data_IF_456114123072
#
_entry.id   IF_456114123072
#
_cell.length_a   1.000
_cell.length_b   1.000
_cell.length_c   1.000
_cell.angle_alpha   90.00
_cell.angle_beta   90.00
_cell.angle_gamma   90.00
#
_symmetry.space_group_name_H-M   'P 1'
#
loop_
_entity.id
_entity.type
_entity.pdbx_description
1 polymer ?
#
# COMPACT_ATOMS: atom_id res chain seq x y z
N UNK A 1 2.33 -9.47 -11.60
CA UNK A 1 1.81 -10.38 -12.07
C UNK A 1 1.98 -11.10 -12.91
N UNK A 2 2.15 -12.65 -13.49
CA UNK A 2 2.76 -12.95 -14.64
C UNK A 2 1.97 -13.10 -15.86
N UNK A 3 0.61 -12.63 -15.88
CA UNK A 3 -1.00 -12.71 -16.89
C UNK A 3 -0.76 -10.96 -17.04
N UNK A 4 -0.09 -10.12 -16.02
CA UNK A 4 -0.16 -8.64 -17.26
C UNK A 4 0.40 -8.41 -18.33
N UNK A 5 0.15 -8.11 -19.25
CA UNK A 5 0.41 -7.33 -20.33
C UNK A 5 -0.36 -7.74 -22.01
N UNK A 6 -0.01 -7.37 -23.20
CA UNK A 6 -0.62 -7.17 -24.33
C UNK A 6 -1.90 -7.04 -24.28
N UNK A 7 -3.22 -7.13 -24.30
CA UNK A 7 -4.08 -6.85 -24.06
C UNK A 7 -5.14 -7.17 -22.70
N UNK A 8 -4.07 -7.35 -20.98
CA UNK A 8 -5.26 -7.85 -20.16
C UNK A 8 -4.10 -6.91 -19.33
N UNK A 9 -5.05 -5.93 -18.64
CA UNK A 9 -4.83 -5.10 -17.84
C UNK A 9 -4.98 -5.17 -16.77
N UNK A 10 -4.30 -5.03 -15.33
CA UNK A 10 -4.92 -4.87 -13.90
C UNK A 10 -4.99 -3.68 -13.51
N UNK A 11 -6.08 -3.63 -12.86
CA UNK A 11 -6.65 -2.73 -12.48
C UNK A 11 -6.47 -2.48 -10.68
N UNK A 12 -6.59 -3.40 -10.14
CA UNK A 12 -6.75 -3.79 -8.96
C UNK A 12 -5.40 -3.26 -8.19
N UNK A 13 -5.14 -2.13 -6.72
CA UNK A 13 -3.84 -2.36 -5.89
C UNK A 13 -2.74 -3.01 -6.12
N UNK A 14 -1.80 -2.71 -6.12
CA UNK A 14 -0.83 -3.72 -5.68
C UNK A 14 0.05 -3.69 -4.63
N UNK A 15 0.78 -4.36 -4.11
CA UNK A 15 2.29 -4.60 -3.47
C UNK A 15 3.32 -3.83 -4.27
N UNK A 16 3.15 -3.48 -5.69
CA UNK A 16 3.98 -2.41 -6.19
C UNK A 16 3.90 -0.77 -5.70
N UNK A 17 2.25 -0.63 -5.80
CA UNK A 17 1.73 0.62 -5.89
C UNK A 17 1.77 1.18 -4.13
N UNK A 18 1.98 0.53 -3.86
CA UNK A 18 1.72 0.49 -2.07
C UNK A 18 2.91 0.99 -1.04
N UNK A 19 3.90 -0.09 -1.87
CA UNK A 19 5.53 -0.22 -1.55
C UNK A 19 5.93 1.12 -2.09
N UNK A 20 5.20 1.46 -3.56
CA UNK A 20 6.66 2.50 -4.11
C UNK A 20 5.84 3.94 -3.19
N UNK A 21 4.55 4.18 -2.85
CA UNK A 21 4.47 5.60 -2.37
C UNK A 21 4.76 5.27 -0.74
N UNK A 22 5.25 4.70 -0.01
CA UNK A 22 5.22 4.41 1.37
C UNK A 22 6.85 4.81 1.17
N UNK A 23 7.83 4.13 1.07
CA UNK A 23 8.65 3.81 0.38
C UNK A 23 9.23 5.16 0.52
N UNK A 24 8.59 5.71 -1.11
CA UNK A 24 8.88 7.21 -0.96
C UNK A 24 8.83 8.70 -0.40
N UNK A 25 7.42 8.30 0.67
CA UNK A 25 6.86 8.42 1.40
C UNK A 25 8.19 8.78 3.06
N UNK A 26 8.83 7.78 2.92
CA UNK A 26 9.68 7.48 4.10
C UNK A 26 10.50 8.07 4.14
N UNK A 27 11.32 8.26 2.97
CA UNK A 27 12.35 8.63 2.30
C UNK A 27 12.21 10.11 2.58
N UNK A 28 11.72 10.75 1.63
CA UNK A 28 10.90 12.49 2.18
C UNK A 28 10.43 12.48 3.93
N UNK A 29 10.64 11.53 4.09
CA UNK A 29 10.50 11.96 6.26
C UNK A 29 11.99 11.60 6.69
N UNK A 30 13.06 11.60 6.07
CA UNK A 30 14.53 11.40 6.32
C UNK A 30 14.66 10.08 6.98
N UNK A 31 13.76 8.92 6.72
CA UNK A 31 14.19 7.42 6.75
C UNK A 31 15.66 7.04 5.79
N UNK A 32 16.41 5.85 6.37
CA UNK A 32 17.74 6.01 5.26
C UNK A 32 17.83 4.06 5.79
N UNK A 33 17.47 3.40 6.90
CA UNK A 33 17.76 2.20 7.16
C UNK A 33 16.64 1.50 7.37
N UNK A 34 15.88 0.27 6.75
CA UNK A 34 15.25 -0.23 6.69
C UNK A 34 15.32 -2.07 6.81
N UNK A 35 14.45 -2.32 8.65
CA UNK A 35 14.52 -3.54 7.99
C UNK A 35 12.92 -3.97 8.01
N UNK A 36 12.77 -5.20 6.84
CA UNK A 36 11.75 -5.81 7.06
C UNK A 36 11.34 -7.15 7.64
N UNK A 37 10.30 -7.18 7.77
CA UNK A 37 9.41 -8.49 8.35
C UNK A 37 8.70 -9.08 7.69
N UNK A 38 8.62 -10.45 7.36
CA UNK A 38 7.51 -10.81 6.41
C UNK A 38 7.25 -12.17 6.86
N UNK A 39 5.98 -12.77 6.05
CA UNK A 39 5.20 -14.40 6.78
C UNK A 39 6.31 -14.85 5.27
N UNK A 40 6.85 -16.05 5.62
CA UNK A 40 7.67 -16.59 4.53
C UNK A 40 5.70 -17.44 3.96
N UNK A 41 5.35 -16.94 3.06
CA UNK A 41 4.54 -17.09 1.57
C UNK A 41 4.84 -16.52 0.56
N UNK A 42 4.11 -16.51 -0.32
CA UNK A 42 3.80 -16.48 -1.70
C UNK A 42 4.17 -14.99 -1.41
N UNK A 43 2.39 -14.81 -0.91
CA UNK A 43 1.82 -13.19 -1.01
C UNK A 43 3.44 -12.26 0.05
N UNK A 44 3.87 -12.75 1.20
CA UNK A 44 4.89 -12.47 2.27
C UNK A 44 6.54 -12.12 1.26
N UNK A 45 6.40 -12.71 0.68
CA UNK A 45 7.79 -12.80 -0.52
C UNK A 45 7.70 -11.60 -1.66
N UNK A 46 6.22 -11.67 -2.16
CA UNK A 46 5.70 -10.49 -3.04
C UNK A 46 6.06 -8.90 -2.31
N UNK A 47 5.20 -9.40 -1.27
CA UNK A 47 5.46 -7.72 -0.29
C UNK A 47 6.70 -7.40 -0.04
N UNK A 48 7.85 -8.51 0.35
CA UNK A 48 9.32 -8.20 0.19
C UNK A 48 9.71 -7.84 -0.93
N UNK A 49 9.39 -8.73 -2.06
CA UNK A 49 10.17 -8.07 -3.34
C UNK A 49 9.68 -6.20 -3.45
N UNK A 50 8.35 -6.40 -3.88
CA UNK A 50 7.86 -5.14 -4.04
C UNK A 50 8.85 -3.70 -3.48
N UNK A 51 8.95 -4.25 -1.98
CA UNK A 51 9.58 -3.39 -0.70
C UNK A 51 11.34 -2.92 -1.11
N UNK A 52 12.04 -3.94 -1.65
CA UNK A 52 13.39 -4.17 -2.49
C UNK A 52 12.90 -3.25 -3.80
N UNK A 53 12.17 -3.61 -4.59
CA UNK A 53 12.22 -3.16 -5.70
C UNK A 53 12.02 -1.11 -5.70
N UNK A 54 11.18 -1.26 -4.57
CA UNK A 54 10.97 0.45 -4.00
C UNK A 54 12.33 1.56 -4.18
N UNK A 55 12.55 0.69 -2.87
CA UNK A 55 13.95 0.99 -2.02
C UNK A 55 15.09 1.34 -3.22
N UNK A 56 15.51 0.30 -4.24
CA UNK A 56 16.24 0.55 -5.07
C UNK A 56 16.23 2.25 -6.03
N UNK A 57 14.96 2.60 -5.99
CA UNK A 57 14.81 3.69 -6.58
C UNK A 57 14.73 5.02 -5.36
N UNK A 58 15.01 4.64 -4.18
CA UNK A 58 15.32 5.24 -3.65
C UNK A 58 16.50 5.74 -2.38
N UNK A 59 17.02 6.70 -1.11
CA UNK A 59 17.80 6.64 -0.51
C UNK A 59 17.59 5.61 0.42
N UNK A 60 16.98 4.78 0.96
CA UNK A 60 16.41 4.02 1.34
C UNK A 60 16.86 3.07 1.23
N UNK A 61 17.88 1.84 2.44
CA UNK A 61 18.38 1.04 2.12
C UNK A 61 18.41 -0.57 2.83
N UNK A 62 17.71 -1.24 2.85
CA UNK A 62 17.36 -2.31 3.56
C UNK A 62 18.24 -3.36 3.85
N UNK A 63 18.61 -3.47 5.51
CA UNK A 63 19.47 -3.41 6.19
C UNK A 63 19.55 -4.99 6.79
N UNK A 64 18.29 -4.97 6.80
CA UNK A 64 18.18 -6.87 7.19
C UNK A 64 16.79 -7.06 7.03
N UNK A 65 16.54 -8.83 6.67
CA UNK A 65 15.62 -8.84 6.51
C UNK A 65 15.27 -10.15 7.53
N UNK A 66 14.02 -10.48 7.61
CA UNK A 66 13.78 -11.89 8.21
C UNK A 66 12.36 -12.38 8.16
N UNK A 67 12.15 -13.64 8.34
CA UNK A 67 11.07 -14.28 7.86
C UNK A 67 10.55 -14.76 8.45
N UNK A 68 9.35 -15.68 9.17
CA UNK A 68 8.77 -16.26 9.55
C UNK A 68 7.96 -17.33 9.18
N UNK A 69 7.62 -18.44 9.24
CA UNK A 69 6.67 -19.09 9.38
C UNK A 69 5.01 -18.88 10.44
N UNK A 70 3.80 -19.20 9.43
CA UNK A 70 2.80 -19.01 9.97
C UNK A 70 2.83 -19.73 11.25
N UNK A 71 3.02 -20.05 12.13
CA UNK A 71 2.90 -20.10 13.54
C UNK A 71 3.09 -18.98 14.32
N UNK A 72 3.02 -19.50 15.58
CA UNK A 72 2.91 -18.50 16.62
C UNK A 72 4.39 -18.46 16.87
N UNK A 73 5.14 -19.65 17.24
CA UNK A 73 6.47 -19.71 17.93
C UNK A 73 7.57 -19.15 16.76
N UNK A 74 6.85 -18.80 15.47
CA UNK A 74 8.09 -18.40 14.53
C UNK A 74 7.96 -17.13 14.44
N UNK A 75 6.70 -16.59 15.05
CA UNK A 75 6.14 -15.31 15.03
C UNK A 75 7.21 -14.65 16.39
N UNK A 76 7.45 -15.24 17.47
CA UNK A 76 8.01 -14.79 18.53
C UNK A 76 9.50 -14.80 18.66
N UNK A 77 9.80 -16.60 17.75
CA UNK A 77 11.35 -16.09 17.52
C UNK A 77 11.77 -15.40 16.78
N UNK A 78 11.09 -14.74 15.79
CA UNK A 78 11.67 -13.95 14.60
C UNK A 78 11.95 -12.38 15.65
N UNK A 79 11.40 -12.17 16.47
CA UNK A 79 11.08 -11.01 16.93
C UNK A 79 12.89 -10.56 17.77
N UNK A 80 13.30 -11.30 18.21
CA UNK A 80 14.83 -10.91 19.11
C UNK A 80 15.85 -10.81 17.63
N UNK A 81 15.17 -11.50 16.34
CA UNK A 81 16.28 -11.32 15.20
C UNK A 81 16.34 -10.12 14.84
N UNK A 82 14.95 -9.47 14.75
CA UNK A 82 14.78 -8.49 13.81
C UNK A 82 15.48 -7.29 14.96
N UNK A 83 15.08 -7.07 16.51
CA UNK A 83 15.47 -6.52 17.39
C UNK A 83 17.33 -6.30 16.93
N UNK A 84 17.89 -7.53 17.10
CA UNK A 84 19.24 -7.42 16.88
C UNK A 84 19.64 -6.61 15.41
N UNK A 85 18.55 -6.92 14.56
CA UNK A 85 19.92 -6.59 13.32
C UNK A 85 19.02 -4.99 13.70
N UNK A 86 18.17 -4.86 13.77
CA UNK A 86 17.80 -3.13 14.08
C UNK A 86 18.37 -2.20 15.08
N UNK A 87 18.94 -2.70 16.17
CA UNK A 87 20.28 -2.30 16.49
C UNK A 87 21.42 -2.44 16.09
N UNK A 88 22.10 -3.33 15.52
CA UNK A 88 23.36 -2.95 14.86
C UNK A 88 23.54 -2.36 13.59
N UNK A 89 22.46 -2.49 12.91
CA UNK A 89 22.41 -1.52 11.52
C UNK A 89 21.92 -0.15 12.16
N UNK A 90 21.34 0.09 13.62
CA UNK A 90 20.75 1.42 13.69
C UNK A 90 19.49 1.94 12.82
N UNK A 91 19.33 1.04 12.48
CA UNK A 91 17.37 0.82 11.88
C UNK A 91 16.45 2.00 12.30
N UNK A 92 16.36 2.89 11.52
CA UNK A 92 15.20 4.07 11.48
C UNK A 92 13.86 3.84 11.06
N UNK A 93 13.38 2.30 10.31
CA UNK A 93 12.59 1.73 9.70
C UNK A 93 12.09 0.52 9.85
N UNK A 94 10.97 -0.12 10.01
CA UNK A 94 10.56 -1.26 10.46
C UNK A 94 9.70 -1.57 9.40
N UNK A 95 9.40 -2.50 8.13
CA UNK A 95 8.69 -2.41 7.83
C UNK A 95 8.05 -4.12 7.67
N UNK A 96 6.63 -3.95 7.61
CA UNK A 96 6.31 -5.27 7.80
C UNK A 96 4.79 -5.61 6.61
N UNK A 97 5.16 -6.46 6.49
CA UNK A 97 4.35 -7.39 5.10
C UNK A 97 3.14 -8.06 5.43
N UNK A 98 2.64 -8.12 6.61
CA UNK A 98 2.01 -9.07 7.46
C UNK A 98 0.80 -8.77 7.44
N UNK A 99 -0.48 -8.61 7.19
CA UNK A 99 -2.05 -8.40 7.22
C UNK A 99 -2.29 -8.45 8.75
N UNK A 100 -3.53 -8.60 8.93
CA UNK A 100 -4.44 -8.42 10.23
C UNK A 100 -5.06 -9.74 10.06
N UNK A 101 -4.93 -10.76 9.31
CA UNK A 101 -5.60 -11.99 9.43
C UNK A 101 -4.32 -13.26 9.42
N UNK A 102 -3.30 -12.75 9.50
CA UNK A 102 -1.42 -12.89 10.03
C UNK A 102 -1.05 -12.80 11.05
N UNK A 103 -0.18 -11.98 10.87
CA UNK A 103 0.75 -11.93 12.53
C UNK A 103 0.78 -10.07 12.66
N UNK A 104 -0.18 -9.78 11.72
CA UNK A 104 0.63 -8.31 12.61
C UNK A 104 0.09 -7.81 13.68
N UNK A 105 -1.43 -8.55 14.46
CA UNK A 105 -1.40 -7.84 15.73
C UNK A 105 -0.54 -8.18 16.66
N UNK A 106 -0.30 -9.54 16.71
CA UNK A 106 1.45 -10.40 17.41
C UNK A 106 2.41 -9.70 17.43
N UNK A 107 3.42 -9.27 16.04
CA UNK A 107 3.76 -8.37 16.33
C UNK A 107 3.45 -7.24 16.71
N UNK A 108 2.53 -6.47 16.54
CA UNK A 108 2.23 -5.14 16.61
C UNK A 108 2.29 -5.16 18.53
N UNK A 109 2.26 -6.21 19.43
CA UNK A 109 2.48 -6.27 20.44
C UNK A 109 3.98 -6.88 20.86
N UNK A 110 4.34 -7.89 20.23
CA UNK A 110 5.53 -8.36 20.47
C UNK A 110 6.68 -7.18 20.50
N UNK A 111 6.55 -6.83 19.44
CA UNK A 111 7.76 -5.78 19.07
C UNK A 111 8.20 -4.49 19.88
N UNK A 112 7.04 -3.90 20.31
CA UNK A 112 7.43 -2.98 21.49
C UNK A 112 8.41 -3.15 22.56
N UNK A 113 7.61 -4.38 23.39
CA UNK A 113 7.73 -5.46 24.43
C UNK A 113 9.10 -5.69 24.04
N UNK A 114 9.76 -5.74 23.06
CA UNK A 114 11.52 -6.55 22.66
C UNK A 114 11.99 -5.30 22.56
N UNK A 115 11.30 -4.02 22.82
CA UNK A 115 12.26 -2.32 22.77
C UNK A 115 12.16 -1.97 21.41
N UNK A 116 11.95 -2.45 20.93
CA UNK A 116 11.44 -1.75 19.01
C UNK A 116 10.50 -0.60 19.82
N UNK A 117 10.80 0.06 20.14
CA UNK A 117 9.44 1.32 20.78
C UNK A 117 8.87 2.00 19.01
N UNK A 118 7.90 1.94 18.72
CA UNK A 118 7.44 3.12 17.87
C UNK A 118 7.62 4.74 17.75
N UNK A 119 8.06 5.01 19.22
CA UNK A 119 8.30 6.61 18.99
C UNK A 119 9.96 6.60 18.38
N UNK A 120 10.63 5.57 18.47
CA UNK A 120 12.16 5.65 18.07
C UNK A 120 12.27 5.01 16.63
N UNK A 121 11.28 4.14 16.66
CA UNK A 121 11.66 3.27 14.87
C UNK A 121 10.49 3.59 14.44
N UNK A 122 10.00 4.10 13.02
CA UNK A 122 9.34 4.32 12.30
C UNK A 122 8.64 2.70 12.11
N UNK A 123 7.34 2.43 12.29
CA UNK A 123 6.70 1.43 11.58
C UNK A 123 6.21 1.83 10.20
N UNK A 124 5.83 0.80 9.46
CA UNK A 124 5.04 1.17 8.09
C UNK A 124 4.96 0.12 7.41
N UNK A 125 3.61 -0.75 6.88
CA UNK A 125 2.63 -1.70 6.22
C UNK A 125 2.42 -1.41 5.21
N UNK A 126 2.61 -2.54 5.01
CA UNK A 126 1.92 -2.81 2.90
C UNK A 126 0.24 -2.75 3.03
N UNK A 127 -0.41 -3.79 4.27
CA UNK A 127 -1.62 -4.07 4.36
C UNK A 127 -1.94 -2.55 4.87
N UNK A 128 -3.55 -2.71 5.05
CA UNK A 128 -4.48 -1.89 5.38
C UNK A 128 -4.63 -2.09 7.02
N UNK A 129 -3.56 -0.96 7.46
CA UNK A 129 -4.15 -1.69 9.60
C UNK A 129 -5.21 -0.92 9.70
N UNK A 130 -6.18 -0.16 9.61
CA UNK A 130 -7.10 0.54 9.76
C UNK A 130 -8.22 -1.11 9.33
N UNK A 131 -8.10 -2.05 8.75
CA UNK A 131 -9.42 -3.11 8.88
C UNK A 131 -8.02 -4.53 9.20
N UNK A 132 -9.41 -5.36 10.42
CA UNK A 132 -10.63 -4.87 10.66
C UNK A 132 -10.19 -3.47 11.51
N UNK A 133 -11.28 -2.73 11.74
CA UNK A 133 -11.11 -1.18 13.07
C UNK A 133 -11.02 -1.58 14.24
N UNK A 134 -10.45 -2.78 14.65
CA UNK A 134 -10.40 -2.95 16.36
C UNK A 134 -8.51 -2.63 16.20
N UNK A 135 -7.62 -2.99 14.75
CA UNK A 135 -6.45 -2.89 14.89
C UNK A 135 -6.07 -1.54 15.12
N UNK A 136 -6.60 -0.63 15.28
CA UNK A 136 -6.40 1.28 15.03
C UNK A 136 -6.37 1.06 16.72
N UNK A 137 -6.49 0.41 17.94
CA UNK A 137 -6.73 0.56 19.36
C UNK A 137 -5.37 -0.09 19.81
N UNK A 138 -3.98 -0.69 18.66
CA UNK A 138 -2.82 -1.80 19.09
C UNK A 138 -1.80 -0.57 19.41
N UNK A 139 -1.46 -0.80 20.41
CA UNK A 139 -0.38 0.55 21.15
C UNK A 139 0.44 0.31 19.82
N UNK A 140 0.85 -0.93 19.91
CA UNK A 140 2.13 -1.12 18.74
C UNK A 140 2.19 -0.74 17.12
N UNK A 141 0.82 -0.02 16.83
CA UNK A 141 0.70 0.35 15.57
C UNK A 141 0.65 1.94 15.73
N UNK A 142 0.37 2.29 16.68
CA UNK A 142 0.37 3.78 16.92
C UNK A 142 1.69 4.67 16.43
N UNK A 143 1.29 5.74 15.38
CA UNK A 143 2.35 6.43 14.99
C UNK A 143 2.63 5.57 13.97
N UNK A 144 2.50 4.40 13.18
CA UNK A 144 2.50 3.67 12.43
C UNK A 144 1.86 4.32 11.20
N UNK A 145 2.73 4.00 9.28
CA UNK A 145 2.31 4.19 8.68
C UNK A 145 1.40 3.50 7.41
N UNK A 146 0.56 3.56 6.61
CA UNK A 146 0.38 2.75 5.78
C UNK A 146 -0.26 3.54 4.28
N UNK A 147 -0.09 3.05 3.32
CA UNK A 147 -1.32 4.02 2.11
C UNK A 147 -2.35 3.33 1.75
N UNK A 148 -3.80 4.24 2.10
CA UNK A 148 -4.83 3.92 1.41
C UNK A 148 -4.89 4.54 -0.05
N UNK A 149 -6.65 4.17 -0.29
CA UNK A 149 -6.87 5.20 -1.23
C UNK A 149 -7.46 6.40 -1.28
N UNK A 150 -8.22 7.03 -2.34
CA UNK A 150 -8.70 8.76 -1.90
C UNK A 150 -9.99 7.85 -1.46
N UNK A 151 -10.24 8.79 -0.08
CA UNK A 151 -11.54 8.09 0.80
C UNK A 151 -12.64 9.49 0.33
N UNK A 152 -12.34 10.14 -0.25
CA UNK A 152 -13.30 11.67 -0.48
C UNK A 152 -14.23 10.97 -1.50
N UNK A 153 -13.75 10.58 -2.91
CA UNK A 153 -14.28 10.44 -4.07
C UNK A 153 -14.85 9.19 -3.73
N UNK A 154 -14.95 8.57 -3.03
CA UNK A 154 -15.37 6.98 -3.01
C UNK A 154 -16.69 6.78 -2.34
N UNK A 155 -16.30 7.91 -1.06
CA UNK A 155 -17.78 8.57 -0.42
C UNK A 155 -18.62 8.84 -1.51
N UNK A 156 -18.13 9.65 -2.23
CA UNK A 156 -19.54 10.43 -3.17
C UNK A 156 -20.43 9.63 -4.11
N UNK A 157 -19.16 8.35 -4.48
CA UNK A 157 -19.40 7.09 -5.30
C UNK A 157 -20.43 6.27 -4.65
N UNK A 158 -20.05 6.07 -2.92
CA UNK A 158 -20.93 5.19 -2.36
C UNK A 158 -22.25 5.66 -1.84
N UNK A 159 -22.01 7.21 -1.55
CA UNK A 159 -24.10 7.99 -2.01
C UNK A 159 -24.50 7.69 -2.80
N UNK A 160 -24.27 8.22 -3.75
CA UNK A 160 -24.89 7.77 -5.33
C UNK A 160 -25.38 6.63 -5.01
N UNK A 161 -23.97 5.54 -4.93
CA UNK A 161 -24.83 4.11 -5.36
C UNK A 161 -26.28 3.91 -3.99
N UNK A 162 -26.11 4.24 -2.74
CA UNK A 162 -27.03 3.89 -2.14
C UNK A 162 -28.06 4.66 -2.14
N UNK A 163 -27.97 6.02 -2.91
CA UNK A 163 -29.34 6.92 -3.49
C UNK A 163 -30.24 5.85 -4.47
N UNK A 164 -29.62 5.02 -5.29
CA UNK A 164 -30.00 4.56 -6.56
C UNK A 164 -30.05 3.20 -6.16
N UNK A 165 -29.51 2.41 -5.45
CA UNK A 165 -29.56 1.02 -5.08
C UNK A 165 -30.29 0.55 -3.32
N UNK A 166 -30.17 1.72 -3.06
CA UNK A 166 -30.51 1.46 -1.37
C UNK A 166 -29.74 0.50 -0.21
N UNK A 167 -29.12 -0.07 -0.71
CA UNK A 167 -27.26 -0.49 -0.02
C UNK A 167 -25.98 -0.14 -0.61
N UNK A 168 -24.86 -0.43 0.38
CA UNK A 168 -23.90 0.18 0.40
C UNK A 168 -23.12 -0.65 -0.80
N UNK A 169 -22.38 0.11 -1.84
CA UNK A 169 -21.45 -0.87 -2.69
C UNK A 169 -20.48 -1.61 -2.16
N UNK A 170 -20.45 -3.03 -2.79
CA UNK A 170 -18.93 -3.89 -2.23
C UNK A 170 -18.23 -2.84 -2.36
N UNK A 171 -16.95 -3.15 -1.72
CA UNK A 171 -15.29 -2.39 -1.52
C UNK A 171 -14.80 -2.86 -2.80
N UNK A 172 -15.23 -3.74 -3.78
CA UNK A 172 -14.54 -3.69 -5.16
C UNK A 172 -15.51 -3.06 -5.87
N UNK A 173 -15.99 -2.55 -6.10
CA UNK A 173 -17.46 -1.69 -6.88
C UNK A 173 -16.58 -0.46 -7.14
N UNK A 174 -16.11 0.03 -6.68
CA UNK A 174 -15.13 1.40 -7.02
C UNK A 174 -14.02 0.86 -8.13
N UNK A 175 -13.53 -0.38 -8.26
CA UNK A 175 -12.37 -0.96 -9.54
C UNK A 175 -13.35 -1.08 -10.76
N UNK A 176 -14.66 -1.66 -10.59
CA UNK A 176 -15.71 -1.67 -12.05
C UNK A 176 -16.17 -0.57 -12.46
N UNK A 177 -16.55 0.41 -11.53
CA UNK A 177 -16.76 1.29 -11.95
C UNK A 177 -15.49 2.51 -12.57
N UNK A 178 -14.03 1.98 -11.97
CA UNK A 178 -12.81 2.71 -12.49
C UNK A 178 -12.63 3.15 -13.87
N UNK A 179 -13.10 0.85 -14.13
CA UNK A 179 -12.60 0.58 -15.52
C UNK A 179 -13.56 1.25 -16.76
N UNK A 180 -15.00 0.78 -16.00
CA UNK A 180 -15.83 1.64 -17.04
C UNK A 180 -15.99 2.72 -17.58
N UNK A 181 -15.55 3.62 -16.25
CA UNK A 181 -15.24 5.05 -16.43
C UNK A 181 -14.20 5.77 -17.56
N UNK A 182 -12.74 4.58 -17.33
CA UNK A 182 -11.98 4.68 -18.30
C UNK A 182 -11.84 4.60 -19.65
N UNK A 183 -12.99 3.10 -19.92
CA UNK A 183 -13.17 3.01 -21.21
C UNK A 183 -14.12 4.31 -21.98
N UNK A 184 -15.35 4.41 -21.15
CA UNK A 184 -15.73 5.97 -21.56
C UNK A 184 -15.35 7.39 -21.58
N UNK A 185 -14.31 7.47 -20.73
CA UNK A 185 -13.78 8.94 -21.20
C UNK A 185 -12.68 8.19 -22.28
N UNK A 186 -12.36 7.38 -22.70
CA UNK A 186 -11.81 7.23 -24.06
C UNK A 186 -12.64 7.06 -25.69
N UNK A 187 -13.71 6.70 -25.11
CA UNK A 187 -14.53 6.91 -26.13
C UNK A 187 -15.34 7.58 -26.80
N UNK A 188 -15.66 8.36 -25.84
CA UNK A 188 -15.92 10.29 -25.76
C UNK A 188 -14.91 10.83 -26.23
N UNK A 189 -13.72 10.52 -26.74
CA UNK A 189 -12.27 11.78 -27.68
C UNK A 189 -12.76 11.61 -29.04
N UNK A 190 -13.13 9.98 -29.19
CA UNK A 190 -14.56 10.22 -30.92
C UNK A 190 -13.22 9.33 -31.92
N UNK A 191 -12.38 8.64 -31.24
CA UNK A 191 -11.92 7.84 -31.69
C UNK A 191 -12.69 6.51 -32.84
N UNK A 192 -12.56 6.17 -33.34
CA UNK A 192 -13.10 4.73 -33.95
C UNK A 192 -12.47 3.39 -33.21
N UNK A 193 -11.23 3.84 -32.54
CA UNK A 193 -10.91 2.34 -31.94
C UNK A 193 -10.37 3.12 -30.55
N UNK A 194 -10.93 4.00 -30.04
CA UNK A 194 -11.18 4.53 -28.46
C UNK A 194 -10.08 3.56 -27.16
N UNK A 195 -10.64 2.23 -27.38
CA UNK A 195 -9.92 1.33 -26.51
C UNK A 195 -8.45 0.68 -27.33
N UNK A 196 -7.48 0.95 -27.28
CA UNK A 196 -6.32 0.92 -27.62
C UNK A 196 -4.89 0.82 -26.05
N UNK A 197 -3.99 0.08 -26.66
CA UNK A 197 -3.15 -0.07 -25.50
C UNK A 197 -2.30 1.13 -25.75
N UNK A 198 -2.35 1.68 -26.58
CA UNK A 198 -1.70 2.97 -26.39
C UNK A 198 -2.92 4.18 -25.91
N UNK A 199 -3.79 4.07 -25.86
CA UNK A 199 -5.18 4.75 -25.47
C UNK A 199 -4.84 4.89 -23.56
N UNK A 200 -4.87 3.27 -23.48
CA UNK A 200 -5.05 3.08 -22.17
C UNK A 200 -3.92 3.12 -21.11
N UNK A 201 -2.75 3.08 -21.81
CA UNK A 201 -1.21 3.36 -21.10
C UNK A 201 -0.74 4.83 -21.58
N UNK A 202 -1.66 5.99 -21.61
CA UNK A 202 -1.87 7.10 -21.56
C UNK A 202 -1.22 7.44 -20.52
N UNK A 203 -0.26 8.65 -20.40
CA UNK A 203 1.12 9.05 -19.07
C UNK A 203 -0.26 9.78 -18.40
N UNK A 204 -1.24 10.36 -18.48
CA UNK A 204 -1.97 11.40 -18.06
C UNK A 204 -2.71 10.72 -17.47
N UNK A 205 -3.12 9.43 -17.52
CA UNK A 205 -3.64 8.48 -17.07
C UNK A 205 -5.34 8.78 -16.59
N UNK A 206 -6.16 8.28 -15.38
CA UNK A 206 -7.71 8.30 -15.68
C UNK A 206 -7.83 8.52 -14.10
N UNK A 207 -8.78 9.82 -13.75
CA UNK A 207 -9.33 10.16 -12.47
C UNK A 207 -10.53 9.00 -11.66
N UNK A 208 -10.12 8.19 -11.02
CA UNK A 208 -11.06 7.22 -10.60
C UNK A 208 -11.88 7.36 -9.09
N UNK A 209 -12.89 6.72 -8.46
CA UNK A 209 -13.13 7.25 -7.37
C UNK A 209 -12.14 6.37 -6.09
N UNK A 210 -11.56 5.72 -6.35
CA UNK A 210 -10.22 5.11 -5.60
C UNK A 210 -9.12 6.29 -6.04
N UNK A 211 -8.87 7.16 -6.22
CA UNK A 211 -7.41 8.41 -6.91
C UNK A 211 -7.55 7.85 -8.37
N UNK A 212 -6.58 8.93 -8.48
CA UNK A 212 -6.05 9.01 -9.80
C UNK A 212 -5.41 7.83 -10.49
N UNK A 213 -5.36 6.66 -11.18
CA UNK A 213 -4.62 5.61 -11.75
C UNK A 213 -4.26 5.25 -13.09
N UNK A 214 -3.02 4.95 -13.64
CA UNK A 214 -2.96 4.68 -15.53
C UNK A 214 -2.05 3.53 -15.22
N UNK A 215 -2.38 2.85 -16.41
CA UNK A 215 -2.20 1.92 -16.61
C UNK A 215 -0.86 1.79 -17.13
N UNK A 216 0.38 0.93 -17.26
CA UNK A 216 1.36 0.95 -17.71
C UNK A 216 1.69 -0.45 -19.13
N UNK A 217 2.61 -0.61 -19.67
CA UNK A 217 3.05 -1.40 -20.85
C UNK A 217 2.99 -2.65 -20.78
N UNK A 218 3.31 -2.56 -19.45
CA UNK A 218 3.36 -4.35 -19.04
C UNK A 218 1.92 -4.52 -18.44
N UNK A 219 1.14 -4.07 -18.71
CA UNK A 219 -0.73 -4.62 -18.51
C UNK A 219 -0.88 -4.17 -16.94
N UNK A 220 0.49 -3.85 -16.06
CA UNK A 220 0.09 -3.51 -14.45
C UNK A 220 -0.58 -1.77 -14.60
N UNK A 221 -0.45 -1.25 -13.28
CA UNK A 221 -0.95 0.08 -13.01
C UNK A 221 -0.61 0.96 -12.35
N UNK A 222 -0.39 1.86 -11.91
CA UNK A 222 -0.06 2.48 -11.01
C UNK A 222 -1.16 3.80 -10.26
N UNK A 223 -0.72 3.59 -9.15
CA UNK A 223 -2.59 4.32 -8.72
C UNK A 223 -1.75 5.63 -7.48
N UNK A 224 -2.55 6.46 -7.17
CA UNK A 224 -2.20 7.81 -6.30
C UNK A 224 -2.96 7.26 -4.92
N UNK A 225 -1.82 6.99 -3.81
CA UNK A 225 -2.51 6.79 -2.53
C UNK A 225 -1.75 7.57 -1.50
N UNK A 226 -2.52 7.76 -1.07
CA UNK A 226 -2.59 8.80 0.56
C UNK A 226 -1.38 8.33 1.65
N UNK A 227 -1.34 8.53 2.29
CA UNK A 227 -0.18 7.95 3.48
C UNK A 227 -1.58 8.14 4.85
N UNK A 228 -1.77 7.69 5.69
CA UNK A 228 -2.30 7.41 6.75
C UNK A 228 -1.47 7.05 7.51
N UNK A 229 -1.69 7.50 8.86
CA UNK A 229 -0.91 7.43 10.06
C UNK A 229 -2.49 6.74 11.41
N UNK A 230 -2.00 5.91 12.34
CA UNK A 230 -2.94 5.70 13.38
C UNK A 230 -2.15 6.42 14.60
N UNK A 231 -2.91 7.52 15.00
CA UNK A 231 -2.60 8.00 16.12
C UNK A 231 -4.01 8.46 16.83
N UNK A 232 -3.67 7.89 18.04
CA UNK A 232 -4.54 8.28 19.17
C UNK A 232 -6.32 7.18 18.73
N UNK A 233 -5.66 5.96 18.41
CA UNK A 233 -6.74 5.20 18.02
C UNK A 233 -7.55 5.58 16.73
N UNK A 234 -7.17 6.82 16.07
CA UNK A 234 -7.64 7.19 14.55
C UNK A 234 -6.66 6.93 14.06
N UNK A 235 -7.08 7.10 12.26
CA UNK A 235 -6.64 6.86 11.33
C UNK A 235 -6.70 8.41 10.60
N UNK A 236 -5.60 8.60 10.61
CA UNK A 236 -5.17 10.47 9.96
C UNK A 236 -4.67 10.20 9.16
N UNK A 237 -5.35 10.93 7.56
CA UNK A 237 -4.13 11.47 6.64
C UNK A 237 -3.08 12.05 6.57
N UNK A 238 -1.42 12.01 6.14
CA UNK A 238 -0.40 12.94 6.73
C UNK A 238 0.07 12.93 5.78
N UNK A 239 0.01 12.39 4.49
CA UNK A 239 -0.20 13.16 3.36
C UNK A 239 -0.53 12.51 2.06
N UNK A 240 -1.58 13.54 1.20
CA UNK A 240 -2.52 13.43 0.29
C UNK A 240 -2.14 12.61 -0.40
N UNK A 241 -3.44 12.12 -1.16
CA UNK A 241 -3.33 11.17 -2.78
C UNK A 241 -2.92 12.01 -4.06
N UNK A 242 -2.08 12.03 -4.55
CA UNK A 242 -1.29 13.11 -5.54
C UNK A 242 -2.80 13.39 -6.61
N UNK A 243 -3.07 14.45 -7.04
CA UNK A 243 -4.17 14.47 -8.23
C UNK A 243 -3.82 14.36 -9.61
N UNK A 244 -2.47 14.07 -9.89
CA UNK A 244 -1.48 13.85 -11.12
C UNK A 244 -0.38 13.23 -11.19
N UNK A 245 -0.50 12.70 -12.45
CA UNK A 245 0.88 11.88 -13.05
C UNK A 245 1.80 12.88 -13.59
N UNK A 246 1.69 14.46 -13.31
CA UNK A 246 2.39 15.32 -13.96
C UNK A 246 3.13 15.93 -13.79
N UNK A 247 2.88 15.77 -12.17
CA UNK A 247 4.24 16.87 -11.26
C UNK A 247 5.48 15.36 -10.80
N UNK A 248 6.18 16.07 -11.60
CA UNK A 248 8.04 15.57 -11.43
C UNK A 248 7.94 15.27 -9.83
N UNK A 249 7.67 14.49 -9.45
CA UNK A 249 7.36 13.97 -8.25
C UNK A 249 7.35 12.32 -7.37
N UNK A 250 6.69 11.56 -8.53
CA UNK A 250 6.18 10.42 -8.37
C UNK A 250 7.16 9.34 -8.84
#
# INVERSE_FOLDING_TARGET
PTVAGGNLFILGKTFENTAERLIKFAASKGKRRAVIIYPDTVEGRLGRDALDAATKKSNIRIVATQSFSFTQESVVNSVPLVRAAAKIYDADLLLLTSNSAGALPLLAQLLPEAGLNPKKIQYAGLARWDIPAQNINLPGLQGGWFAVPETARYEVFSDHYFAEYREKPHPLAGLAFDAISAVGALAQLGYANAVTTKALTRKSGFSGVDGIFRFTAAGTNQRGLAIAQISDSQVNIIDDAPQSFNRSGM
#
